data_IF_570565857705
#
_entry.id   IF_570565857705
#
_cell.length_a   1.000
_cell.length_b   1.000
_cell.length_c   1.000
_cell.angle_alpha   90.00
_cell.angle_beta   90.00
_cell.angle_gamma   90.00
#
_symmetry.space_group_name_H-M   'P 1'
#
loop_
_entity.id
_entity.type
_entity.pdbx_description
1 polymer ?
#
# COMPACT_ATOMS: atom_id res chain seq x y z
N UNK A 1 -5.21 16.59 -3.89
CA UNK A 1 -4.38 15.37 -3.89
C UNK A 1 -3.54 15.74 -3.25
N UNK A 2 -3.03 14.37 -2.53
CA UNK A 2 -1.95 14.29 -1.48
C UNK A 2 -0.48 13.92 -1.67
N UNK A 3 0.53 14.10 -1.58
CA UNK A 3 2.05 13.78 -2.38
C UNK A 3 2.12 12.44 -1.46
N UNK A 4 2.62 11.45 -2.36
CA UNK A 4 2.93 10.28 -2.20
C UNK A 4 4.52 10.30 -1.64
N UNK A 5 4.38 9.44 -0.22
CA UNK A 5 5.93 9.88 0.76
C UNK A 5 6.54 7.82 1.15
N UNK A 6 7.21 7.26 0.09
CA UNK A 6 7.21 5.66 0.50
C UNK A 6 8.77 6.39 1.18
N UNK A 7 8.65 5.06 2.65
CA UNK A 7 9.60 4.61 3.59
C UNK A 7 10.83 3.93 2.55
N UNK A 8 12.03 3.95 2.95
CA UNK A 8 12.79 3.19 2.35
C UNK A 8 12.58 1.88 2.28
N UNK A 9 11.78 1.11 3.09
CA UNK A 9 11.45 0.09 3.08
C UNK A 9 10.64 -0.50 2.10
N UNK A 10 9.79 0.91 1.91
CA UNK A 10 8.84 0.23 0.88
C UNK A 10 9.20 0.33 -0.52
N UNK A 11 10.84 1.21 -0.44
CA UNK A 11 11.26 1.18 -1.93
C UNK A 11 11.90 -0.17 -2.31
N UNK A 12 12.39 -0.75 -1.45
CA UNK A 12 13.28 -2.24 -0.87
C UNK A 12 11.93 -2.95 -1.83
N UNK A 13 11.06 -2.77 -0.99
CA UNK A 13 10.02 -3.91 -1.36
C UNK A 13 9.70 -3.48 -2.69
N UNK A 14 9.49 -2.28 -3.13
CA UNK A 14 8.78 -2.19 -4.48
C UNK A 14 9.77 -2.64 -5.39
N UNK A 15 11.37 -2.67 -5.25
CA UNK A 15 12.32 -3.23 -6.15
C UNK A 15 12.00 -4.82 -6.62
N UNK A 16 11.71 -5.79 -5.69
CA UNK A 16 10.93 -6.67 -5.67
C UNK A 16 10.27 -7.14 -7.17
N UNK A 17 9.27 -6.18 -7.40
CA UNK A 17 8.56 -6.54 -8.42
C UNK A 17 8.49 -5.55 -10.16
N UNK A 18 9.72 -5.06 -9.64
CA UNK A 18 9.92 -4.63 -11.31
C UNK A 18 9.86 -5.38 -12.16
N UNK A 19 9.98 -6.16 -12.30
CA UNK A 19 10.03 -7.35 -13.69
C UNK A 19 8.24 -7.83 -13.48
N UNK A 20 7.27 -7.04 -12.50
CA UNK A 20 6.00 -7.74 -12.72
C UNK A 20 4.61 -6.36 -13.20
N UNK A 21 5.13 -5.82 -14.45
CA UNK A 21 4.41 -4.90 -15.02
C UNK A 21 2.74 -4.58 -14.24
N UNK A 22 2.20 -5.89 -14.86
CA UNK A 22 0.63 -5.75 -14.17
C UNK A 22 0.52 -5.56 -12.55
N UNK A 23 1.23 -6.17 -12.02
CA UNK A 23 1.22 -5.90 -9.94
C UNK A 23 1.35 -4.43 -10.36
N UNK A 24 2.12 -3.87 -10.86
CA UNK A 24 2.50 -2.32 -10.95
C UNK A 24 1.38 -1.67 -11.81
N UNK A 25 1.03 -1.73 -12.29
CA UNK A 25 -0.17 -1.52 -13.07
C UNK A 25 -1.19 -1.32 -12.43
N UNK A 26 -1.57 -2.18 -11.12
CA UNK A 26 -2.73 -2.23 -10.11
C UNK A 26 -2.51 -1.76 -8.98
N UNK A 27 -1.15 -1.26 -8.46
CA UNK A 27 -0.96 -1.29 -7.55
C UNK A 27 -1.11 1.08 -8.12
N UNK A 28 -0.62 1.24 -9.12
CA UNK A 28 -0.67 2.64 -9.64
C UNK A 28 -2.13 2.91 -9.91
N UNK A 29 -3.44 2.23 -9.92
CA UNK A 29 -4.18 2.31 -10.23
C UNK A 29 -4.69 2.77 -8.59
N UNK A 30 -5.15 1.81 -7.76
CA UNK A 30 -4.87 1.98 -6.38
C UNK A 30 -4.25 3.14 -5.50
N UNK A 31 -3.32 3.39 -5.64
CA UNK A 31 -2.37 4.74 -5.35
C UNK A 31 -2.93 6.05 -6.08
N UNK A 32 -4.00 5.87 -7.04
CA UNK A 32 -4.40 7.22 -7.63
C UNK A 32 -5.29 7.90 -6.88
N UNK A 33 -6.58 6.41 -6.23
CA UNK A 33 -8.00 6.42 -5.13
C UNK A 33 -7.41 6.82 -4.50
N UNK A 34 -6.03 6.46 -3.42
CA UNK A 34 -5.18 6.75 -2.22
C UNK A 34 -4.89 8.54 -2.22
N UNK A 35 -4.46 8.67 -3.02
CA UNK A 35 -3.89 9.94 -3.37
C UNK A 35 -4.64 10.93 -3.31
N UNK A 36 -6.22 10.79 -4.19
CA UNK A 36 -6.83 11.75 -4.64
C UNK A 36 -8.11 11.54 -3.43
N UNK A 37 -7.84 11.27 -2.27
CA UNK A 37 -8.44 10.83 -0.91
C UNK A 37 -10.69 10.27 -1.56
N UNK A 38 -10.81 9.18 -2.64
CA UNK A 38 -11.70 8.69 -2.73
C UNK A 38 -11.88 7.67 -2.38
N UNK A 39 -13.29 7.34 -2.00
CA UNK A 39 -13.43 5.86 -1.26
C UNK A 39 -12.78 5.04 -2.07
N UNK A 40 -12.50 3.75 -1.19
CA UNK A 40 -11.73 3.19 -1.72
C UNK A 40 -12.32 1.97 -2.21
N UNK A 41 -12.67 1.31 -3.55
CA UNK A 41 -13.86 0.05 -3.99
C UNK A 41 -13.36 -1.20 -2.88
N UNK A 42 -14.58 -1.82 -2.29
CA UNK A 42 -14.30 -2.76 -1.79
C UNK A 42 -13.37 -3.84 -1.96
N UNK A 43 -13.56 -3.90 -3.33
CA UNK A 43 -12.86 -5.12 -3.60
C UNK A 43 -11.12 -5.24 -3.31
N UNK A 44 -10.34 -3.89 -3.20
CA UNK A 44 -9.32 -4.04 -2.06
C UNK A 44 -8.79 -4.22 -0.50
N UNK A 45 -10.26 -4.49 -0.28
CA UNK A 45 -10.41 -4.79 0.86
C UNK A 45 -9.71 -4.24 1.93
N UNK A 46 -9.84 -2.77 1.75
CA UNK A 46 -9.39 -2.19 3.13
C UNK A 46 -9.95 -2.43 4.60
N UNK A 47 -8.70 -2.53 5.38
CA UNK A 47 -8.81 -2.26 6.63
C UNK A 47 -7.74 -2.00 7.98
N UNK A 48 -7.92 -1.50 8.80
CA UNK A 48 -7.03 -1.23 9.92
C UNK A 48 -6.25 -2.38 10.53
N UNK A 49 -4.59 -1.88 10.46
CA UNK A 49 -3.98 -2.97 11.03
C UNK A 49 -3.61 -2.67 12.24
N UNK A 50 -3.26 -3.53 13.32
CA UNK A 50 -2.77 -3.57 14.80
C UNK A 50 -1.18 -4.33 15.11
N UNK A 51 -0.83 -3.91 16.56
CA UNK A 51 0.17 -4.01 16.39
C UNK A 51 1.08 -3.81 15.93
N UNK A 52 2.02 -4.41 15.15
CA UNK A 52 3.19 -3.99 14.68
C UNK A 52 3.08 -2.42 13.80
N UNK A 53 2.21 -2.58 12.60
CA UNK A 53 1.49 -1.78 11.96
C UNK A 53 0.47 -1.01 12.31
N UNK A 54 0.45 -1.23 13.70
CA UNK A 54 -1.02 -0.23 14.28
C UNK A 54 -1.36 1.21 14.02
N UNK A 55 -2.41 2.17 13.31
CA UNK A 55 -2.65 3.16 12.79
C UNK A 55 -2.39 3.22 11.24
N UNK A 56 -2.06 1.51 10.82
CA UNK A 56 -2.22 1.99 9.15
C UNK A 56 -2.89 1.09 8.42
N UNK A 57 -3.12 1.27 7.59
CA UNK A 57 -3.92 0.89 6.20
C UNK A 57 -3.74 -0.55 5.48
N UNK A 58 -4.04 -1.39 5.44
CA UNK A 58 -3.68 -2.39 4.80
C UNK A 58 -4.82 -2.76 3.39
N UNK A 59 -4.59 -2.62 2.23
CA UNK A 59 -5.43 -2.79 0.57
C UNK A 59 -4.70 -4.34 -0.02
N UNK A 60 -5.26 -5.42 -0.22
CA UNK A 60 -5.25 -6.34 -1.38
C UNK A 60 -5.16 -5.11 -2.57
N UNK A 61 -4.07 -4.79 -2.97
CA UNK A 61 -3.56 -4.94 -4.34
C UNK A 61 -4.16 -5.76 -5.54
N UNK A 62 -3.80 -7.06 -5.77
CA UNK A 62 -4.53 -8.13 -6.65
C UNK A 62 -3.86 -9.21 -5.57
N UNK A 63 -4.77 -10.68 -5.69
CA UNK A 63 -4.50 -11.86 -5.14
C UNK A 63 -3.31 -11.38 -3.45
N UNK A 64 -2.22 -12.44 -3.39
CA UNK A 64 -1.19 -11.85 -2.33
C UNK A 64 -0.80 -10.86 -2.51
N UNK A 65 -0.61 -9.78 -2.96
CA UNK A 65 -0.36 -8.82 -2.89
C UNK A 65 -0.74 -7.23 -2.44
N UNK A 66 -0.02 -7.12 -1.32
CA UNK A 66 -0.52 -6.11 -0.12
C UNK A 66 0.23 -5.02 -0.07
N UNK A 67 -0.54 -3.49 -0.14
CA UNK A 67 -0.23 -2.42 0.26
C UNK A 67 -0.44 -1.70 1.35
N UNK A 68 0.35 -1.45 2.53
CA UNK A 68 0.70 -0.83 3.82
C UNK A 68 0.77 0.24 3.80
N UNK A 69 0.14 1.45 3.97
CA UNK A 69 0.12 2.84 4.06
C UNK A 69 -0.20 3.70 5.11
N UNK A 70 -0.35 4.56 5.38
CA UNK A 70 -0.76 5.76 6.44
C UNK A 70 -0.97 6.91 5.89
N UNK A 71 -2.38 7.55 6.69
CA UNK A 71 -2.60 8.95 6.64
C UNK A 71 -2.27 9.75 7.68
N UNK A 72 -1.48 10.29 8.10
CA UNK A 72 -1.24 11.42 9.06
C UNK A 72 -2.25 12.60 8.72
N UNK A 73 -3.29 12.59 8.24
CA UNK A 73 -3.87 13.73 8.26
C UNK A 73 -3.64 14.72 7.49
N UNK A 74 -2.49 14.88 6.89
CA UNK A 74 -1.56 16.13 6.58
C UNK A 74 -1.76 15.96 5.20
N UNK A 75 -0.44 16.49 3.88
CA UNK A 75 -0.57 16.65 2.72
C UNK A 75 0.04 15.24 2.51
N UNK A 76 0.57 14.48 3.10
CA UNK A 76 0.92 13.66 2.27
C UNK A 76 0.49 12.22 3.10
N UNK A 77 0.81 11.15 2.08
CA UNK A 77 0.21 9.49 2.28
C UNK A 77 1.26 8.76 2.62
N UNK A 78 1.67 7.94 3.90
CA UNK A 78 3.02 7.28 3.66
C UNK A 78 2.76 5.88 3.52
N UNK A 79 3.71 5.16 2.20
CA UNK A 79 3.85 4.13 1.96
C UNK A 79 4.88 3.57 2.38
N UNK A 80 4.26 2.20 3.11
CA UNK A 80 5.09 1.36 4.30
C UNK A 80 5.11 0.30 3.80
N UNK A 81 4.85 -0.29 3.56
CA UNK A 81 5.27 -1.76 3.07
C UNK A 81 4.30 -2.23 1.48
N UNK A 82 4.96 -3.24 0.69
CA UNK A 82 4.67 -3.85 -0.10
C UNK A 82 4.68 -4.67 0.05
N UNK A 83 3.82 -6.31 -0.61
CA UNK A 83 4.65 -7.47 -0.84
C UNK A 83 3.23 -8.39 -0.38
N UNK A 84 4.04 -9.55 -0.34
CA UNK A 84 2.78 -10.55 -0.24
C UNK A 84 2.46 -11.26 1.55
N UNK A 85 1.95 -11.52 1.87
CA UNK A 85 1.33 -11.43 3.20
C UNK A 85 2.36 -11.85 4.07
N UNK A 86 3.45 -12.98 3.68
CA UNK A 86 4.29 -13.90 4.11
C UNK A 86 5.86 -12.40 4.30
N UNK A 87 5.90 -11.97 3.44
CA UNK A 87 7.15 -10.96 3.52
C UNK A 87 6.45 -9.60 4.36
N UNK A 88 5.55 -9.69 4.81
CA UNK A 88 4.86 -8.01 5.41
C UNK A 88 4.98 -8.81 7.11
N UNK A 89 4.38 -9.98 7.13
CA UNK A 89 3.79 -10.13 8.12
C UNK A 89 4.78 -11.87 8.70
N UNK A 90 5.53 -11.80 8.03
CA UNK A 90 6.66 -13.29 8.34
C UNK A 90 5.96 -14.59 8.72
N UNK A 91 4.42 -14.63 7.93
CA UNK A 91 3.95 -16.39 7.50
C UNK A 91 3.94 -16.37 6.46
#
# INVERSE_FOLDING_TARGET
MKALQPTTQYRKDLKRYKHQPKKLADLTALLKIIQNEQPIPAEYLPHPLHGKYNGCIECHVQGDFHLIWFDPKSNVIELVRLGTHSELFGK
#
